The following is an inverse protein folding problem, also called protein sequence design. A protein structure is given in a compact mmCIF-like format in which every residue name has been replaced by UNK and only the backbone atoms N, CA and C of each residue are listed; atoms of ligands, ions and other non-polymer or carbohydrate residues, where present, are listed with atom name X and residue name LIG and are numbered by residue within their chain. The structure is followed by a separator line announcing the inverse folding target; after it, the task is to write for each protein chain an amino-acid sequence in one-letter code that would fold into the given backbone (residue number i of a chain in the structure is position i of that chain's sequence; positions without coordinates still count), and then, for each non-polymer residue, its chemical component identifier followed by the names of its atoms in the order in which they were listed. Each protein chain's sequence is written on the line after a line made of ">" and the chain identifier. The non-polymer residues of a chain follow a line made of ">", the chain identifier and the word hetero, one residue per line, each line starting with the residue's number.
data_IF_938041564805
#
_entry.id   IF_938041564805
#
_cell.length_a   1.000
_cell.length_b   1.000
_cell.length_c   1.000
_cell.angle_alpha   90.00
_cell.angle_beta   90.00
_cell.angle_gamma   90.00
#
_symmetry.space_group_name_H-M   'P 1'
#
loop_
_entity.id
_entity.type
_entity.pdbx_description
1 polymer ?
#
# COMPACT_ATOMS: atom_id res chain seq x y z
N UNK A 1 -8.99 2.07 8.81
CA UNK A 1 -8.45 3.06 7.89
C UNK A 1 -9.36 4.09 7.54
N UNK A 2 -10.59 3.96 7.03
CA UNK A 2 -11.52 4.69 6.63
C UNK A 2 -11.32 6.48 6.88
N UNK A 3 -11.53 6.66 8.11
CA UNK A 3 -11.40 7.69 8.49
C UNK A 3 -10.48 8.89 8.47
N UNK A 4 -9.30 8.66 8.07
CA UNK A 4 -7.74 9.15 7.54
C UNK A 4 -7.93 9.75 6.54
N UNK A 5 -7.19 10.87 6.32
CA UNK A 5 -7.44 12.15 5.27
C UNK A 5 -7.08 11.37 3.47
N UNK A 6 -7.76 12.00 2.49
CA UNK A 6 -7.57 11.58 1.69
C UNK A 6 -5.87 11.32 0.88
N UNK A 7 -5.21 12.12 1.06
CA UNK A 7 -3.93 12.18 1.03
C UNK A 7 -3.28 10.51 1.39
N UNK A 8 -3.81 10.77 3.06
CA UNK A 8 -3.05 9.14 3.57
C UNK A 8 -3.65 8.32 3.25
N UNK A 9 -4.63 8.23 2.58
CA UNK A 9 -5.45 6.92 1.46
C UNK A 9 -4.24 6.42 0.20
N UNK A 10 -4.54 7.47 -0.18
CA UNK A 10 -3.24 7.79 -1.53
C UNK A 10 -2.15 7.52 -1.28
N UNK A 11 -1.77 7.90 -0.60
CA UNK A 11 -0.46 6.99 0.05
C UNK A 11 0.17 5.79 0.58
N UNK A 12 -0.58 5.15 1.01
CA UNK A 12 -1.09 4.00 1.48
C UNK A 12 -1.34 3.05 0.11
N UNK A 13 -2.03 3.43 -0.84
CA UNK A 13 -2.57 2.67 -2.06
C UNK A 13 -0.84 2.42 -2.30
N UNK A 14 -0.37 4.15 -2.89
CA UNK A 14 1.05 4.04 -3.47
C UNK A 14 1.68 2.83 -2.99
N UNK A 15 2.15 2.58 -1.67
CA UNK A 15 2.88 1.68 -0.86
C UNK A 15 2.37 0.60 -1.32
N UNK A 16 1.61 0.15 -1.19
CA UNK A 16 0.76 -1.36 -1.74
C UNK A 16 1.02 -1.56 -3.29
N UNK A 17 0.82 -0.58 -4.11
CA UNK A 17 1.81 -0.70 -5.56
C UNK A 17 3.04 -1.09 -5.48
N UNK A 18 3.86 0.26 -5.34
CA UNK A 18 5.12 -0.39 -4.90
C UNK A 18 5.69 -1.54 -4.45
N UNK A 19 5.22 -1.95 -3.13
CA UNK A 19 5.84 -3.43 -2.74
C UNK A 19 5.07 -4.65 -3.90
N UNK A 20 4.11 -4.57 -4.68
CA UNK A 20 4.10 -5.40 -5.39
C UNK A 20 5.41 -4.80 -6.74
N UNK A 21 4.93 -3.94 -7.35
CA UNK A 21 5.89 -3.95 -8.72
C UNK A 21 7.61 -3.89 -8.27
N UNK A 22 7.98 -3.77 -7.03
CA UNK A 22 9.48 -3.92 -6.48
C UNK A 22 9.54 -5.31 -6.58
N UNK A 23 8.77 -5.97 -6.02
CA UNK A 23 9.26 -7.55 -5.70
C UNK A 23 8.99 -9.00 -7.09
N UNK A 24 7.94 -8.66 -7.78
CA UNK A 24 7.57 -8.93 -9.15
C UNK A 24 7.96 -7.90 -10.60
N UNK A 25 7.92 -6.72 -10.43
CA UNK A 25 8.93 -6.12 -11.32
C UNK A 25 7.49 -5.20 -12.13
N UNK A 26 6.17 -5.52 -11.98
CA UNK A 26 5.44 -5.51 -12.05
C UNK A 26 4.04 -5.46 -11.45
N UNK A 27 3.03 -4.73 -11.48
CA UNK A 27 1.27 -5.19 -11.13
C UNK A 27 0.85 -6.52 -12.41
N UNK A 28 0.08 -7.38 -12.06
CA UNK A 28 -0.53 -7.82 -12.58
C UNK A 28 -2.25 -7.70 -12.73
N UNK A 29 -2.96 -7.34 -13.25
CA UNK A 29 -4.51 -7.05 -12.95
C UNK A 29 -4.77 -8.48 -12.99
N UNK A 30 -4.84 -9.48 -13.05
CA UNK A 30 -5.47 -11.32 -12.36
C UNK A 30 -4.82 -11.46 -11.73
N UNK A 31 -3.47 -11.32 -11.38
CA UNK A 31 -2.88 -11.59 -9.89
C UNK A 31 -3.09 -10.97 -8.87
N UNK A 32 -3.16 -9.63 -9.10
CA UNK A 32 -2.89 -8.23 -8.32
C UNK A 32 -4.45 -7.88 -7.36
N UNK A 33 -5.46 -8.21 -8.45
CA UNK A 33 -6.70 -7.93 -8.48
C UNK A 33 -7.44 -8.11 -7.30
N UNK A 34 -6.97 -9.38 -6.39
CA UNK A 34 -7.08 -9.40 -4.97
C UNK A 34 -6.77 -8.31 -4.00
N UNK A 35 -5.87 -8.01 -4.21
CA UNK A 35 -4.65 -7.49 -3.29
C UNK A 35 -5.52 -5.41 -3.13
N UNK A 36 -5.65 -5.25 -4.22
CA UNK A 36 -6.15 -4.11 -4.68
C UNK A 36 -7.37 -3.99 -4.44
N UNK A 37 -8.42 -4.79 -4.31
CA UNK A 37 -9.78 -4.88 -3.77
C UNK A 37 -9.68 -4.54 -2.47
N UNK A 38 -9.07 -5.63 -1.42
CA UNK A 38 -8.56 -6.16 -0.16
C UNK A 38 -7.79 -4.15 0.07
N UNK A 39 -6.98 -3.80 -0.66
CA UNK A 39 -6.87 -1.87 0.34
C UNK A 39 -7.88 -0.75 0.00
N UNK A 40 -8.45 -1.65 -1.24
CA UNK A 40 -9.84 -0.39 -1.58
C UNK A 40 -10.75 -0.43 -1.00
N UNK A 41 -10.79 -1.42 0.12
CA UNK A 41 -11.73 -1.95 0.95
C UNK A 41 -11.77 -1.31 2.23
N UNK A 42 -10.12 -1.59 2.70
CA UNK A 42 -9.71 -1.03 3.71
C UNK A 42 -9.65 0.19 3.96
N UNK A 43 -9.53 1.11 2.80
CA UNK A 43 -9.32 2.36 3.39
C UNK A 43 -10.94 3.04 2.44
N UNK A 44 -12.02 2.55 2.12
CA UNK A 44 -13.10 3.08 2.06
C UNK A 44 -12.91 3.48 0.49
N UNK A 45 -11.82 3.45 -0.58
CA UNK A 45 -12.01 3.83 -1.71
C UNK A 45 -12.85 2.82 -2.91
N UNK A 46 -13.81 3.65 -3.46
CA UNK A 46 -14.20 3.15 -4.50
C UNK A 46 -14.22 3.28 -5.88
N UNK A 47 -13.50 4.42 -6.15
CA UNK A 47 -12.94 5.34 -7.19
C UNK A 47 -11.60 4.62 -8.15
N UNK A 48 -11.76 4.15 -9.14
CA UNK A 48 -10.48 3.84 -10.33
C UNK A 48 -9.34 5.02 -10.16
N UNK A 49 -10.28 6.12 -10.13
CA UNK A 49 -9.27 7.29 -10.17
C UNK A 49 -8.64 7.44 -8.88
N UNK A 50 -8.71 6.59 -8.37
CA UNK A 50 -8.05 7.07 -6.73
C UNK A 50 -6.16 6.69 -7.00
N UNK A 51 -6.55 5.57 -7.65
CA UNK A 51 -4.94 4.86 -8.15
C UNK A 51 -4.32 5.22 -8.77
N UNK A 52 -4.89 6.07 -10.03
CA UNK A 52 -3.86 6.97 -11.10
C UNK A 52 -3.90 8.34 -10.37
N UNK A 53 -4.27 8.70 -9.33
CA UNK A 53 -3.76 9.49 -8.15
C UNK A 53 -2.55 9.36 -7.31
N UNK A 54 -2.74 8.04 -6.99
CA UNK A 54 -1.77 7.45 -6.03
C UNK A 54 -0.54 7.22 -6.60
N UNK A 55 -0.86 6.85 -7.95
CA UNK A 55 0.84 6.71 -8.92
C UNK A 55 1.61 8.46 -9.39
N UNK A 56 0.25 8.90 -9.27
CA UNK A 56 1.64 10.39 -9.50
C UNK A 56 1.90 11.10 -8.24
N UNK A 57 1.78 10.50 -6.98
CA UNK A 57 2.56 11.13 -5.84
C UNK A 57 4.21 10.35 -6.02
N UNK A 58 4.97 11.37 -5.27
CA UNK A 58 6.22 10.97 -5.00
C UNK A 58 6.51 9.55 -4.20
N UNK A 59 6.95 8.70 -3.93
CA UNK A 59 7.45 7.84 -2.92
C UNK A 59 8.10 8.39 -1.29
N UNK A 60 8.81 9.65 -1.55
CA UNK A 60 9.45 10.12 -0.72
C UNK A 60 8.18 10.51 0.22
N UNK A 61 6.97 11.57 -0.31
CA UNK A 61 5.91 11.92 -0.11
C UNK A 61 4.85 11.16 0.73
N UNK A 62 4.62 9.78 -0.09
CA UNK A 62 4.09 8.90 0.66
C UNK A 62 4.49 8.32 1.88
N UNK A 63 6.11 8.22 2.25
CA UNK A 63 6.33 7.64 3.39
C UNK A 63 6.01 8.58 4.18
N UNK A 64 6.21 9.84 4.12
CA UNK A 64 6.00 10.97 4.95
C UNK A 64 4.24 10.87 5.32
N UNK A 65 3.56 11.01 4.53
CA UNK A 65 2.11 11.16 4.72
C UNK A 65 2.03 9.46 5.78
N UNK A 66 2.49 8.57 5.63
CA UNK A 66 2.21 7.09 6.10
C UNK A 66 3.09 7.10 7.62
N UNK A 67 3.90 8.05 7.37
CA UNK A 67 4.21 8.14 8.74
C UNK A 67 3.84 9.48 10.19
N UNK A 68 2.98 10.03 9.46
CA UNK A 68 2.01 10.64 10.03
C UNK A 68 1.02 9.89 10.82
N UNK A 69 0.68 9.02 10.32
CA UNK A 69 -0.38 8.01 10.67
C UNK A 69 -0.35 7.72 12.35
N UNK A 70 -1.20 7.84 13.47
CA UNK A 70 -1.44 7.51 14.46
C UNK A 70 -1.14 6.09 14.83
N UNK A 71 -0.78 5.56 15.77
CA UNK A 71 -0.09 4.44 16.28
C UNK A 71 -1.45 3.43 15.51
N UNK A 72 -2.47 3.11 15.99
CA UNK A 72 -3.67 2.56 15.74
C UNK A 72 -3.40 2.26 14.28
N UNK A 73 -3.47 3.50 13.29
CA UNK A 73 -3.50 3.14 11.44
C UNK A 73 -2.39 3.07 11.07
N UNK A 74 -1.02 3.00 11.33
CA UNK A 74 0.36 2.54 11.47
C UNK A 74 0.17 1.14 11.80
N UNK A 75 0.06 0.36 12.58
CA UNK A 75 -0.74 -1.00 12.60
C UNK A 75 -1.86 -1.64 11.62
N UNK A 76 -2.41 -1.01 11.76
CA UNK A 76 -3.77 -1.44 10.37
C UNK A 76 -2.95 -1.31 9.30
N UNK A 77 -2.04 -0.31 8.76
CA UNK A 77 -0.91 0.19 7.45
C UNK A 77 0.05 -1.20 7.34
N UNK A 78 0.69 -2.16 8.37
CA UNK A 78 1.48 -2.95 8.73
C UNK A 78 0.32 -4.36 7.91
N UNK A 79 -0.49 -4.63 8.87
CA UNK A 79 -1.20 -5.48 8.91
C UNK A 79 -1.39 -5.81 7.22
N UNK A 80 -2.08 -4.53 6.33
CA UNK A 80 -2.49 -4.70 5.53
C UNK A 80 -1.15 -5.04 3.93
N UNK A 81 -0.02 -4.27 4.27
CA UNK A 81 0.91 -4.69 3.76
C UNK A 81 1.51 -6.76 3.80
N UNK A 82 1.29 -6.89 5.19
CA UNK A 82 2.01 -8.31 5.21
C UNK A 82 0.56 -9.34 4.81
N UNK A 83 -0.26 -8.62 4.83
CA UNK A 83 -1.69 -9.76 3.53
C UNK A 83 -1.34 -9.74 2.27
N UNK A 84 -1.19 -8.53 1.75
CA UNK A 84 -0.54 -8.43 0.15
C UNK A 84 0.46 -8.89 0.18
N UNK A 85 1.54 -9.40 0.77
CA UNK A 85 2.51 -10.18 0.46
C UNK A 85 2.07 -12.16 0.13
N UNK A 86 0.91 -12.32 0.74
CA UNK A 86 0.58 -13.62 0.86
C UNK A 86 -0.71 -13.72 -0.27
N UNK A 87 -0.72 -12.54 -1.43
CA UNK A 87 -1.68 -12.55 -2.18
C UNK A 87 -1.19 -12.75 -3.51
N UNK A 88 -0.33 -13.72 -4.02
CA UNK A 88 0.12 -13.61 -5.14
C UNK A 88 1.58 -13.59 -5.26
N UNK A 89 2.00 -13.91 -6.31
CA UNK A 89 3.50 -12.85 -6.63
C UNK A 89 4.53 -13.93 -5.78
N UNK A 90 5.69 -13.52 -5.71
CA UNK A 90 6.97 -14.27 -4.79
C UNK A 90 7.02 -13.54 -3.26
N UNK A 91 6.38 -13.99 -2.33
CA UNK A 91 6.38 -14.13 -1.01
C UNK A 91 7.40 -13.37 -0.36
N UNK A 92 8.44 -14.48 -0.72
CA UNK A 92 9.54 -14.17 -0.16
C UNK A 92 10.05 -12.29 -0.55
N UNK A 93 10.24 -12.10 -2.02
CA UNK A 93 10.25 -10.88 -1.88
C UNK A 93 9.89 -9.86 -1.75
N UNK A 94 7.95 -9.72 -1.73
CA UNK A 94 7.13 -9.43 -1.15
C UNK A 94 7.35 -8.84 0.30
N UNK A 95 7.51 -9.87 1.07
CA UNK A 95 7.92 -9.59 2.45
C UNK A 95 8.99 -8.96 2.65
N UNK A 96 10.02 -8.80 1.72
CA UNK A 96 11.59 -8.03 2.16
C UNK A 96 11.51 -6.73 1.47
N UNK A 97 10.28 -6.37 0.29
CA UNK A 97 9.72 -5.53 0.18
C UNK A 97 8.82 -4.75 1.02
N UNK A 98 8.15 -4.97 2.08
CA UNK A 98 7.23 -4.65 3.11
C UNK A 98 8.16 -4.40 4.56
N UNK A 99 9.31 -5.17 4.25
CA UNK A 99 9.75 -4.81 5.63
C UNK A 99 10.77 -3.55 5.39
N UNK A 100 11.13 -3.32 3.91
CA UNK A 100 11.68 -1.96 3.75
C UNK A 100 10.70 -0.92 4.06
N UNK A 101 9.54 -1.22 3.02
CA UNK A 101 8.88 0.20 3.08
C UNK A 101 7.80 0.08 4.80
N UNK A 102 7.83 -0.46 5.57
CA UNK A 102 7.98 -0.13 7.12
C UNK A 102 9.27 0.85 7.70
N UNK A 103 10.03 0.63 7.23
CA UNK A 103 11.29 1.68 7.94
C UNK A 103 11.47 2.63 7.35
N UNK A 104 11.35 2.85 5.91
CA UNK A 104 11.09 3.96 4.88
C UNK A 104 9.78 5.03 5.87
N UNK A 105 8.40 4.55 5.87
CA UNK A 105 7.05 4.94 6.64
C UNK A 105 7.41 5.07 8.25
N UNK A 106 8.63 4.68 8.89
CA UNK A 106 8.89 4.52 10.66
C UNK A 106 7.65 3.77 11.12
N UNK A 107 6.77 2.82 10.06
CA UNK A 107 5.49 2.21 11.08
C UNK A 107 6.44 0.78 11.71
#
# INVERSE_FOLDING_TARGET
>A
MKNIEMIQKLSVLHCVYQLIASADGSVDEERDQPAIDLASSELGITSVYSWDSALRLSPYDCFIHVAGLNNADKQLFRNLLLRVTEMGGNTFLRTTCANHLFQLCQV
#
